data_IF_706309050785
#
_entry.id   IF_706309050785
#
_cell.length_a   1.000
_cell.length_b   1.000
_cell.length_c   1.000
_cell.angle_alpha   90.00
_cell.angle_beta   90.00
_cell.angle_gamma   90.00
#
_symmetry.space_group_name_H-M   'P 1'
#
loop_
_entity.id
_entity.type
_entity.pdbx_description
1 polymer ?
#
# COMPACT_ATOMS: atom_id res chain seq x y z
N UNK A 1 4.01 -21.98 19.31
CA UNK A 1 3.34 -22.98 17.96
C UNK A 1 1.90 -23.02 17.90
N UNK A 2 1.25 -22.55 18.85
CA UNK A 2 -0.06 -22.75 18.96
C UNK A 2 -0.51 -21.50 17.23
N UNK A 3 -0.25 -20.46 17.33
CA UNK A 3 -0.14 -19.43 16.38
C UNK A 3 -0.06 -20.03 14.76
N UNK A 4 1.14 -20.63 14.43
CA UNK A 4 1.23 -21.11 13.17
C UNK A 4 0.18 -22.69 13.00
N UNK A 5 -0.12 -23.13 14.02
CA UNK A 5 -1.53 -24.40 14.13
C UNK A 5 -2.19 -23.66 13.54
N UNK A 6 -2.93 -22.29 14.11
CA UNK A 6 -4.20 -21.88 13.71
C UNK A 6 -3.96 -21.31 12.65
N UNK A 7 -2.58 -20.43 11.91
CA UNK A 7 -2.46 -20.10 10.57
C UNK A 7 -2.73 -21.28 9.96
N UNK A 8 -2.09 -22.22 9.72
CA UNK A 8 -2.40 -23.31 8.88
C UNK A 8 -3.82 -23.94 8.67
N UNK A 9 -4.57 -23.86 9.79
CA UNK A 9 -5.76 -24.10 10.19
C UNK A 9 -6.18 -23.19 9.23
N UNK A 10 -6.83 -21.86 9.17
CA UNK A 10 -7.01 -21.06 8.66
C UNK A 10 -6.89 -21.04 7.21
N UNK A 11 -5.66 -21.44 6.65
CA UNK A 11 -5.24 -21.43 5.17
C UNK A 11 -5.96 -22.84 4.70
N UNK A 12 -5.67 -23.74 5.39
CA UNK A 12 -6.91 -25.12 4.65
C UNK A 12 -8.17 -24.83 4.57
N UNK A 13 -8.60 -24.15 5.62
CA UNK A 13 -10.06 -23.99 5.59
C UNK A 13 -10.50 -22.86 4.50
N UNK A 14 -9.80 -21.93 3.91
CA UNK A 14 -9.79 -21.13 3.11
C UNK A 14 -10.00 -21.83 1.61
N UNK A 15 -8.54 -22.61 1.62
CA UNK A 15 -8.69 -23.72 0.50
C UNK A 15 -10.05 -24.42 0.20
N UNK A 16 -10.35 -24.54 1.22
CA UNK A 16 -11.50 -25.77 1.39
C UNK A 16 -12.46 -24.95 1.01
N UNK A 17 -13.11 -23.68 1.80
CA UNK A 17 -14.01 -22.47 1.00
C UNK A 17 -13.98 -22.44 -0.45
N UNK A 18 -12.65 -22.13 -0.57
CA UNK A 18 -12.22 -21.68 -2.32
C UNK A 18 -13.13 -22.78 -3.43
N UNK A 19 -12.87 -24.04 -2.93
CA UNK A 19 -13.06 -25.44 -4.16
C UNK A 19 -14.55 -25.40 -4.06
N UNK A 20 -15.10 -25.87 -5.83
CA UNK A 20 -16.55 -26.13 -6.21
C UNK A 20 -16.79 -27.13 -5.51
N UNK A 21 -16.51 -28.03 -4.83
CA UNK A 21 -17.12 -29.41 -4.36
C UNK A 21 -17.03 -29.30 -2.83
N UNK A 22 -16.28 -28.11 -2.19
CA UNK A 22 -17.14 -27.83 -0.35
C UNK A 22 -18.22 -26.61 -0.93
N UNK A 23 -17.85 -25.36 0.01
CA UNK A 23 -18.42 -24.58 0.11
C UNK A 23 -18.97 -23.60 -1.03
N UNK A 24 -18.34 -23.87 -2.04
CA UNK A 24 -18.06 -23.67 -3.33
C UNK A 24 -18.48 -21.59 -2.91
N UNK A 25 -17.49 -21.22 -2.47
CA UNK A 25 -17.37 -19.56 -1.91
C UNK A 25 -16.66 -18.86 -3.09
N UNK A 26 -15.68 -19.55 -3.64
CA UNK A 26 -14.66 -19.07 -4.30
C UNK A 26 -15.05 -17.53 -5.20
N UNK A 27 -16.18 -17.80 -5.85
CA UNK A 27 -17.19 -16.53 -6.17
C UNK A 27 -17.10 -15.17 -5.85
N UNK A 28 -17.86 -15.65 -4.35
CA UNK A 28 -18.40 -14.79 -3.46
C UNK A 28 -16.93 -13.67 -2.54
N UNK A 29 -15.95 -14.78 -2.30
CA UNK A 29 -14.23 -14.40 -1.68
C UNK A 29 -13.94 -13.36 -3.07
N UNK A 30 -13.77 -13.59 -4.18
CA UNK A 30 -13.69 -12.85 -5.49
C UNK A 30 -14.27 -11.55 -5.72
N UNK A 31 -15.71 -11.55 -5.53
CA UNK A 31 -16.21 -10.76 -5.58
C UNK A 31 -16.36 -9.61 -4.35
N UNK A 32 -16.14 -9.98 -2.78
CA UNK A 32 -15.65 -9.01 -2.16
C UNK A 32 -14.15 -8.79 -1.79
N UNK A 33 -13.13 -9.44 -2.60
CA UNK A 33 -12.28 -8.63 -3.22
C UNK A 33 -11.94 -7.63 -3.89
N UNK A 34 -12.99 -7.56 -5.22
CA UNK A 34 -12.93 -7.23 -6.31
C UNK A 34 -13.69 -5.49 -5.65
N UNK A 35 -14.70 -5.33 -4.83
CA UNK A 35 -15.30 -4.40 -3.81
C UNK A 35 -14.50 -3.76 -2.96
N UNK A 36 -13.53 -4.65 -2.22
CA UNK A 36 -12.43 -4.06 -1.58
C UNK A 36 -11.90 -3.72 -2.39
N UNK A 37 -11.16 -3.56 -3.22
CA UNK A 37 -9.62 -3.68 -3.73
C UNK A 37 -9.85 -2.31 -4.39
N UNK A 38 -11.25 -1.49 -4.60
CA UNK A 38 -10.94 -0.08 -5.33
C UNK A 38 -11.03 0.90 -3.70
N UNK A 39 -11.49 0.18 -2.86
CA UNK A 39 -11.74 1.65 -1.80
C UNK A 39 -10.77 1.61 -1.12
N UNK A 40 -10.08 0.31 -0.92
CA UNK A 40 -8.58 0.38 -0.23
C UNK A 40 -6.97 1.29 -0.88
N UNK A 41 -7.45 1.07 -2.89
CA UNK A 41 -6.56 2.16 -3.24
C UNK A 41 -6.88 3.22 -3.56
N UNK A 42 -8.16 3.61 -3.69
CA UNK A 42 -8.28 5.51 -2.99
C UNK A 42 -7.58 5.53 -1.77
N UNK A 43 -7.97 5.06 -0.79
CA UNK A 43 -7.74 5.53 0.28
C UNK A 43 -5.94 5.64 0.56
N UNK A 44 -5.51 4.36 0.13
CA UNK A 44 -3.79 4.52 -0.34
C UNK A 44 -3.32 5.74 -1.07
N UNK A 45 -3.79 5.60 -2.12
CA UNK A 45 -3.77 6.50 -3.49
C UNK A 45 -3.96 8.10 -2.97
N UNK A 46 -4.96 8.11 -2.13
CA UNK A 46 -5.38 9.68 -1.80
C UNK A 46 -4.03 10.00 -0.52
N UNK A 47 -3.73 9.22 0.06
CA UNK A 47 -2.58 9.34 1.18
C UNK A 47 -1.49 9.43 0.45
N UNK A 48 -1.00 8.99 -0.81
CA UNK A 48 0.26 8.54 -1.67
C UNK A 48 0.32 10.06 -1.86
N UNK A 49 -0.66 10.83 -2.67
CA UNK A 49 -0.92 12.13 -3.22
C UNK A 49 -0.30 12.82 -2.29
N UNK A 50 -0.92 12.93 -0.78
CA UNK A 50 -0.42 14.11 -0.06
C UNK A 50 1.03 13.71 -0.01
N UNK A 51 1.53 12.58 0.29
CA UNK A 51 3.33 12.30 0.61
C UNK A 51 3.96 12.75 -0.65
N UNK A 52 3.22 12.34 -1.65
CA UNK A 52 3.86 12.97 -2.89
C UNK A 52 4.08 14.79 -3.47
N UNK A 53 3.00 15.00 -2.89
CA UNK A 53 2.82 16.95 -2.87
C UNK A 53 3.99 17.62 -1.94
N UNK A 54 4.19 17.02 -0.39
CA UNK A 54 5.24 16.78 0.40
C UNK A 54 6.85 16.74 0.06
N UNK A 55 6.72 15.77 -0.59
CA UNK A 55 8.37 15.08 -0.94
C UNK A 55 8.71 15.85 -2.08
N UNK A 56 7.47 16.40 -2.80
CA UNK A 56 8.28 17.00 -4.39
C UNK A 56 8.34 18.71 -3.75
N UNK A 57 7.64 19.12 -2.61
CA UNK A 57 8.05 20.84 -2.12
C UNK A 57 9.32 20.62 -1.24
N UNK A 58 9.21 19.63 -0.62
CA UNK A 58 11.05 19.91 0.47
C UNK A 58 11.89 19.45 -0.97
N UNK A 59 11.94 18.64 -1.52
CA UNK A 59 13.17 18.35 -2.73
C UNK A 59 13.14 19.70 -3.57
N UNK A 60 12.61 20.56 -3.90
CA UNK A 60 12.46 21.83 -4.42
C UNK A 60 13.08 22.71 -3.30
N UNK A 61 12.62 22.78 -1.76
CA UNK A 61 13.12 23.96 -1.15
C UNK A 61 14.57 23.47 -0.98
N UNK A 62 15.05 21.87 -0.39
CA UNK A 62 16.61 21.94 -0.47
C UNK A 62 16.95 21.85 -1.63
N UNK A 63 16.84 22.11 -2.99
CA UNK A 63 17.78 22.07 -4.28
C UNK A 63 17.88 23.69 -4.38
N UNK A 64 17.16 24.77 -3.79
CA UNK A 64 17.43 26.19 -3.90
C UNK A 64 18.05 26.62 -2.75
N UNK A 65 18.34 26.15 -1.91
CA UNK A 65 19.47 26.19 -0.47
C UNK A 65 20.29 25.34 -0.98
N UNK A 66 20.74 24.89 -1.36
CA UNK A 66 22.21 24.05 -2.07
C UNK A 66 22.32 25.04 -2.99
N UNK A 67 21.80 25.59 -4.09
CA UNK A 67 21.71 26.62 -4.81
C UNK A 67 22.64 27.85 -4.85
N UNK A 68 21.87 28.90 -3.10
CA UNK A 68 21.70 29.29 -2.89
C UNK A 68 23.41 29.62 -2.11
N UNK A 69 23.88 28.41 -1.02
CA UNK A 69 24.60 28.47 -0.52
C UNK A 69 26.00 28.52 -1.25
N UNK A 70 25.90 27.86 -3.31
CA UNK A 70 26.81 28.04 -3.54
C UNK A 70 27.35 29.32 -4.30
N UNK A 71 25.89 30.05 -4.41
CA UNK A 71 26.49 31.45 -4.85
C UNK A 71 27.06 31.89 -4.16
N UNK A 72 26.37 32.01 -2.97
CA UNK A 72 26.99 32.69 -1.65
C UNK A 72 28.80 32.61 -1.63
N UNK A 73 29.14 31.53 -1.29
CA UNK A 73 30.27 31.04 -1.61
C UNK A 73 31.23 31.72 -2.58
N UNK A 74 30.69 32.00 -3.56
CA UNK A 74 31.31 32.20 -5.35
C UNK A 74 31.45 33.91 -5.30
N UNK A 75 30.83 34.37 -4.40
CA UNK A 75 30.74 35.95 -4.09
C UNK A 75 31.84 36.44 -2.99
N UNK A 76 32.32 35.48 -2.22
CA UNK A 76 33.25 36.23 -0.86
C UNK A 76 34.81 36.07 -1.33
#
# INVERSE_FOLDING_TARGET
>A
MISLILGLIFIAFTVFASLPNGLNWGVEIITFLKGCAPVLTAIVGLIAVFIGIADIKDKQEAKKEEEAALKSSEDK
#
